data_IF_024235672170
#
_entry.id   IF_024235672170
#
_cell.length_a   1.000
_cell.length_b   1.000
_cell.length_c   1.000
_cell.angle_alpha   90.00
_cell.angle_beta   90.00
_cell.angle_gamma   90.00
#
_symmetry.space_group_name_H-M   'P 1'
#
loop_
_entity.id
_entity.type
_entity.pdbx_description
1 polymer ?
#
# COMPACT_ATOMS: atom_id res chain seq x y z
N UNK A 1 -31.48 19.56 13.44
CA UNK A 1 -30.76 19.14 13.21
C UNK A 1 -30.91 19.17 12.90
N UNK A 2 -30.64 19.09 13.05
CA UNK A 2 -30.15 18.92 13.12
C UNK A 2 -29.22 19.00 12.50
N UNK A 3 -29.35 18.81 12.98
CA UNK A 3 -28.54 17.91 13.33
C UNK A 3 -27.64 17.62 12.13
N UNK A 4 -27.92 17.72 12.25
CA UNK A 4 -27.42 17.41 11.94
C UNK A 4 -26.71 17.32 11.10
N UNK A 5 -27.07 17.11 11.13
CA UNK A 5 -26.71 17.10 9.34
C UNK A 5 -25.13 17.43 10.04
N UNK A 6 -25.12 17.87 10.95
CA UNK A 6 -24.22 18.13 10.86
C UNK A 6 -23.11 17.64 11.41
N UNK A 7 -23.68 16.57 11.72
CA UNK A 7 -22.85 15.32 11.97
C UNK A 7 -22.18 15.24 10.92
N UNK A 8 -22.55 15.23 9.74
CA UNK A 8 -21.91 14.94 8.81
C UNK A 8 -20.90 16.34 8.06
N UNK A 9 -21.01 17.70 8.66
CA UNK A 9 -20.42 18.09 8.14
C UNK A 9 -19.01 18.26 9.51
N UNK A 10 -19.10 17.62 10.37
CA UNK A 10 -18.07 17.60 11.10
C UNK A 10 -16.65 16.13 10.79
N UNK A 11 -17.66 14.81 10.39
CA UNK A 11 -17.06 13.86 9.94
C UNK A 11 -16.37 14.20 8.44
N UNK A 12 -16.57 15.30 7.80
CA UNK A 12 -16.01 15.59 6.63
C UNK A 12 -14.75 16.14 6.12
N UNK A 13 -14.57 17.08 6.84
CA UNK A 13 -12.66 17.48 6.92
C UNK A 13 -11.89 16.40 7.54
N UNK A 14 -12.32 15.27 8.70
CA UNK A 14 -11.31 14.61 8.43
C UNK A 14 -11.49 13.34 7.84
N UNK A 15 -12.38 13.04 6.94
CA UNK A 15 -12.09 12.41 6.00
C UNK A 15 -11.60 13.07 4.58
N UNK A 16 -11.51 14.04 3.87
CA UNK A 16 -11.00 14.60 3.08
C UNK A 16 -9.30 14.62 4.07
N UNK A 17 -8.92 15.01 4.62
CA UNK A 17 -7.41 15.05 5.46
C UNK A 17 -6.92 13.38 4.89
N UNK A 18 -7.65 12.70 5.30
CA UNK A 18 -7.45 10.97 4.81
C UNK A 18 -6.54 11.14 3.22
N UNK A 19 -7.86 11.61 2.62
CA UNK A 19 -7.74 11.14 0.88
C UNK A 19 -6.69 11.81 0.17
N UNK A 20 -5.51 13.13 1.52
CA UNK A 20 -4.72 13.63 0.84
C UNK A 20 -3.99 12.35 0.78
N UNK A 21 -3.53 11.32 0.80
CA UNK A 21 -2.18 10.89 0.75
C UNK A 21 -2.84 9.67 -0.07
N UNK A 22 -3.50 9.71 -0.85
CA UNK A 22 -4.49 8.43 -1.44
C UNK A 22 -4.31 7.08 -1.16
N UNK A 23 -3.63 6.70 -0.01
CA UNK A 23 -3.22 5.47 0.28
C UNK A 23 -4.29 4.74 0.94
N UNK A 24 -4.26 3.50 1.62
CA UNK A 24 -4.98 3.36 2.42
C UNK A 24 -4.18 1.93 3.46
N UNK A 25 -4.97 1.89 4.58
CA UNK A 25 -4.38 1.00 5.66
C UNK A 25 -5.10 0.06 6.11
N UNK A 26 -4.57 -1.06 7.07
CA UNK A 26 -4.62 -1.90 7.43
C UNK A 26 -3.83 -2.62 8.66
N UNK A 27 -4.27 -2.63 9.78
CA UNK A 27 -3.83 -3.57 11.13
C UNK A 27 -3.82 -4.97 10.85
N UNK A 28 -2.77 -5.84 10.58
CA UNK A 28 -3.35 -7.25 10.75
C UNK A 28 -2.47 -7.89 12.37
N UNK A 29 -3.03 -7.58 13.21
CA UNK A 29 -2.68 -8.24 14.63
C UNK A 29 -1.34 -7.21 14.86
N UNK A 30 -0.16 -7.46 14.84
CA UNK A 30 1.14 -6.43 14.76
C UNK A 30 1.73 -6.13 13.97
N UNK A 31 0.91 -6.50 12.73
CA UNK A 31 1.76 -5.98 11.37
C UNK A 31 0.89 -4.68 10.96
N UNK A 32 1.12 -3.26 10.88
CA UNK A 32 0.46 -2.61 10.80
C UNK A 32 1.34 -1.79 8.99
N UNK A 33 0.27 -2.14 7.62
CA UNK A 33 0.24 -1.78 6.72
C UNK A 33 -0.14 -0.35 6.44
N UNK A 34 0.77 0.53 5.53
CA UNK A 34 0.45 2.14 5.80
C UNK A 34 0.32 2.69 4.24
N UNK A 35 -0.01 3.31 3.94
CA UNK A 35 0.31 4.28 2.57
C UNK A 35 0.16 3.31 1.48
N UNK A 36 -0.38 2.34 1.31
CA UNK A 36 -0.47 1.28 -0.13
C UNK A 36 -1.53 1.88 -0.83
N UNK A 37 -0.60 1.86 -1.71
CA UNK A 37 -1.21 2.32 -3.05
C UNK A 37 -0.19 1.44 -4.22
N UNK A 38 -0.47 1.81 -5.57
CA UNK A 38 0.24 1.16 -6.82
C UNK A 38 -0.15 2.14 -7.96
N UNK A 39 1.46 2.72 -8.66
CA UNK A 39 1.52 3.45 -9.62
C UNK A 39 1.55 2.83 -10.96
N UNK A 40 0.69 3.25 -11.35
CA UNK A 40 0.33 2.20 -12.86
C UNK A 40 1.39 3.34 -13.90
N UNK A 41 2.45 2.52 -14.62
CA UNK A 41 3.96 3.08 -15.61
C UNK A 41 3.07 3.03 -17.00
N UNK A 42 3.48 4.09 -17.62
CA UNK A 42 3.44 4.45 -19.37
C UNK A 42 3.19 2.92 -19.87
N UNK A 43 4.28 2.04 -19.43
CA UNK A 43 4.22 0.60 -20.43
C UNK A 43 3.69 -0.25 -19.60
N UNK A 44 2.43 -0.13 -19.08
CA UNK A 44 1.40 -1.11 -18.45
C UNK A 44 1.73 -1.16 -17.68
N UNK A 45 3.06 -1.52 -16.49
CA UNK A 45 3.53 -2.26 -15.14
C UNK A 45 2.71 -1.47 -14.55
N UNK A 46 3.42 -1.76 -13.40
CA UNK A 46 2.81 -1.09 -11.83
C UNK A 46 4.20 -1.29 -10.74
N UNK A 47 3.74 -0.19 -10.15
CA UNK A 47 5.18 -0.55 -8.69
C UNK A 47 4.36 -0.23 -7.97
N UNK A 48 4.45 -0.88 -6.27
CA UNK A 48 3.95 -0.90 -5.27
C UNK A 48 4.29 0.41 -4.36
N UNK A 49 3.33 1.08 -3.64
CA UNK A 49 3.70 1.89 -2.28
C UNK A 49 3.37 1.17 -1.54
N UNK A 50 4.49 1.45 -0.56
CA UNK A 50 3.74 0.71 0.92
C UNK A 50 4.27 1.21 2.20
N UNK A 51 4.07 0.73 2.95
CA UNK A 51 5.47 1.20 4.59
C UNK A 51 4.56 0.35 5.36
N UNK A 52 5.21 -1.07 5.80
CA UNK A 52 5.36 -1.94 6.53
C UNK A 52 6.09 -2.00 7.88
N UNK A 53 4.98 -2.16 8.80
CA UNK A 53 5.75 -2.37 10.32
C UNK A 53 5.50 -3.57 11.37
N UNK A 54 6.15 -4.08 11.93
CA UNK A 54 6.29 -5.42 12.36
C UNK A 54 6.27 -4.67 14.01
N UNK A 55 5.65 -4.63 14.95
CA UNK A 55 5.20 -4.39 16.36
C UNK A 55 5.64 -5.50 17.28
N UNK A 56 5.66 -6.51 16.82
CA UNK A 56 5.89 -8.29 17.67
C UNK A 56 7.01 -8.25 17.75
N UNK A 57 7.70 -8.86 19.03
CA UNK A 57 9.57 -9.43 19.29
C UNK A 57 9.29 -10.01 18.56
N UNK A 58 8.93 -10.88 17.79
CA UNK A 58 9.45 -12.06 17.15
C UNK A 58 9.16 -11.76 15.94
N UNK A 59 9.85 -11.89 14.46
CA UNK A 59 10.53 -11.46 12.98
C UNK A 59 9.20 -11.46 12.50
N UNK A 60 8.96 -11.67 11.13
CA UNK A 60 7.99 -12.07 10.50
C UNK A 60 9.08 -12.28 9.37
N UNK A 61 8.28 -12.31 7.74
CA UNK A 61 9.07 -12.44 7.07
C UNK A 61 7.67 -11.93 5.32
N UNK A 62 7.57 -11.07 4.96
CA UNK A 62 7.28 -11.08 3.32
C UNK A 62 7.16 -12.49 2.19
N UNK A 63 6.31 -13.01 1.99
CA UNK A 63 6.39 -14.35 1.39
C UNK A 63 6.29 -13.72 -0.04
N UNK A 64 5.64 -13.13 -0.35
CA UNK A 64 4.75 -13.13 -1.53
C UNK A 64 3.75 -11.40 -1.52
N UNK A 65 3.89 -10.75 -2.64
CA UNK A 65 2.62 -9.58 -2.94
C UNK A 65 2.70 -10.02 -4.28
N UNK A 66 1.17 -9.67 -4.62
CA UNK A 66 0.12 -9.97 -5.35
C UNK A 66 -0.66 -8.66 -5.60
N UNK A 67 -0.90 -7.84 -6.75
CA UNK A 67 -1.62 -6.77 -7.42
C UNK A 67 -1.82 -7.02 -8.10
N UNK A 68 -3.17 -7.07 -8.58
CA UNK A 68 -4.46 -7.31 -9.08
C UNK A 68 -4.44 -8.80 -9.86
N UNK A 69 -3.95 -9.47 -8.83
CA UNK A 69 -3.42 -11.07 -9.08
C UNK A 69 -2.82 -11.51 -9.88
N UNK A 70 -1.81 -10.53 -9.95
CA UNK A 70 -0.39 -10.91 -10.20
C UNK A 70 0.90 -11.04 -9.75
N UNK A 71 1.35 -11.70 -9.53
CA UNK A 71 2.70 -12.11 -8.29
C UNK A 71 3.63 -10.84 -8.71
N UNK A 72 3.72 -10.32 -7.93
CA UNK A 72 5.20 -8.99 -8.25
C UNK A 72 6.36 -9.68 -7.94
N UNK A 73 7.24 -9.09 -8.76
CA UNK A 73 8.81 -9.33 -8.36
C UNK A 73 9.25 -8.35 -7.14
N UNK A 74 9.61 -9.18 -6.23
CA UNK A 74 9.72 -8.39 -4.96
C UNK A 74 11.46 -8.53 -4.57
N UNK A 75 11.53 -7.22 -4.60
CA UNK A 75 13.24 -7.09 -4.35
C UNK A 75 13.26 -6.29 -3.21
N UNK A 76 13.77 -7.33 -2.21
CA UNK A 76 13.92 -6.94 -0.32
C UNK A 76 14.63 -8.07 0.14
N UNK A 77 15.10 -7.74 1.51
CA UNK A 77 15.34 -8.87 2.41
C UNK A 77 14.69 -9.73 3.04
N UNK A 78 13.09 -9.13 2.76
CA UNK A 78 11.94 -9.52 2.86
C UNK A 78 11.47 -9.73 4.82
N UNK A 79 12.89 -9.38 5.29
CA UNK A 79 12.38 -9.89 7.15
C UNK A 79 12.05 -8.24 7.72
N UNK A 80 11.13 -8.80 8.17
CA UNK A 80 10.89 -7.56 9.71
C UNK A 80 10.86 -8.12 10.36
N UNK A 81 11.88 -7.55 11.14
CA UNK A 81 12.06 -7.13 12.32
C UNK A 81 11.08 -6.26 13.15
N UNK A 82 11.51 -6.16 14.92
CA UNK A 82 10.19 -5.31 15.28
C UNK A 82 10.58 -4.14 15.22
N UNK A 83 9.66 -3.44 15.06
CA UNK A 83 9.74 -1.54 14.34
C UNK A 83 10.68 -1.39 13.70
N UNK A 84 11.67 -2.27 12.33
CA UNK A 84 12.41 -2.24 11.60
C UNK A 84 11.23 -1.96 10.52
N UNK A 85 11.25 -0.70 9.37
CA UNK A 85 9.74 -0.74 8.91
C UNK A 85 10.74 -1.01 7.61
N UNK A 86 9.56 -1.71 6.07
CA UNK A 86 9.68 -1.80 5.01
C UNK A 86 9.25 -1.12 4.17
N UNK A 87 10.28 -0.43 3.30
CA UNK A 87 9.39 1.03 3.04
C UNK A 87 9.78 0.56 1.21
N UNK A 88 8.64 0.93 0.57
CA UNK A 88 8.61 0.30 -0.96
C UNK A 88 8.66 1.92 -1.77
N UNK A 89 9.54 2.03 -2.60
CA UNK A 89 9.41 3.55 -3.15
C UNK A 89 9.57 4.75 -1.61
N UNK A 90 10.55 5.67 -2.48
CA UNK A 90 10.74 6.70 -2.11
C UNK A 90 12.20 6.91 -1.06
N UNK A 91 12.60 7.92 -1.07
CA UNK A 91 13.73 8.22 -0.39
C UNK A 91 14.65 6.77 0.35
N UNK A 92 13.49 6.44 1.08
CA UNK A 92 14.23 5.42 2.37
C UNK A 92 13.66 4.10 2.01
N UNK A 93 13.63 3.81 0.61
CA UNK A 93 13.08 2.50 0.11
C UNK A 93 14.27 1.11 0.16
N UNK A 94 13.28 0.32 1.27
CA UNK A 94 14.24 -0.63 1.05
C UNK A 94 13.51 -2.28 0.53
N UNK A 95 12.45 -1.89 -0.31
CA UNK A 95 11.93 -2.90 -1.34
C UNK A 95 11.40 -2.05 -2.18
N UNK A 96 10.87 -3.15 -2.85
CA UNK A 96 10.24 -3.01 -4.35
C UNK A 96 9.27 -4.53 -4.78
N UNK A 97 8.46 -3.76 -5.29
CA UNK A 97 7.60 -4.88 -5.53
C UNK A 97 6.58 -4.50 -7.40
N UNK A 98 7.02 -5.26 -8.18
CA UNK A 98 6.35 -4.36 -9.59
C UNK A 98 5.69 -5.54 -10.34
N UNK A 99 4.83 -5.51 -11.09
CA UNK A 99 4.20 -6.43 -11.98
C UNK A 99 4.35 -5.93 -13.27
N UNK A 100 4.16 -6.70 -14.14
CA UNK A 100 4.53 -6.15 -15.90
C UNK A 100 3.19 -6.17 -16.21
N UNK A 101 2.05 -6.19 -16.10
CA UNK A 101 0.80 -6.18 -16.59
C UNK A 101 -0.19 -5.36 -15.31
N UNK A 102 -0.59 -4.42 -15.39
CA UNK A 102 -1.31 -4.26 -13.80
C UNK A 102 -2.54 -4.76 -14.94
N UNK A 103 -2.91 -4.15 -15.66
CA UNK A 103 -4.72 -4.60 -16.31
C UNK A 103 -5.40 -3.26 -15.57
N UNK A 104 -5.32 -2.54 -15.03
CA UNK A 104 -6.12 -1.41 -14.65
C UNK A 104 -5.56 -0.14 -14.62
N UNK A 105 -6.42 0.98 -14.73
CA UNK A 105 -6.33 2.47 -15.18
C UNK A 105 -6.01 3.18 -13.58
N UNK A 106 -5.49 4.50 -13.68
CA UNK A 106 -5.39 4.99 -12.87
C UNK A 106 -6.90 5.99 -12.18
N UNK A 107 -7.55 5.99 -10.66
CA UNK A 107 -8.72 6.08 -10.37
C UNK A 107 -9.44 5.04 -10.07
N UNK A 108 -8.18 3.79 -10.07
CA UNK A 108 -9.99 2.60 -9.89
C UNK A 108 -8.70 1.48 -8.71
N UNK A 109 -9.84 0.98 -8.04
CA UNK A 109 -9.08 -0.09 -7.52
C UNK A 109 -8.86 -1.02 -7.58
N UNK A 110 -7.51 -1.71 -6.62
CA UNK A 110 -7.07 -3.11 -7.93
C UNK A 110 -6.76 -3.88 -5.89
N UNK A 111 -7.03 -5.32 -6.00
CA UNK A 111 -6.29 -5.95 -4.82
C UNK A 111 -4.98 -6.38 -4.87
N UNK A 112 -4.36 -5.30 -3.51
CA UNK A 112 -3.32 -5.63 -2.87
C UNK A 112 -3.10 -7.03 -2.31
N UNK A 113 -2.63 -8.04 -2.47
CA UNK A 113 -2.65 -8.99 -1.01
C UNK A 113 -0.80 -9.19 -0.46
N UNK A 114 -0.67 -9.20 0.38
CA UNK A 114 0.69 -9.32 1.23
C UNK A 114 0.27 -10.88 1.70
N UNK A 115 1.31 -11.75 1.76
CA UNK A 115 1.85 -13.44 2.29
C UNK A 115 2.85 -12.81 2.79
N UNK A 116 2.56 -12.81 4.53
CA UNK A 116 3.52 -13.04 5.27
C UNK A 116 3.67 -14.30 6.00
N UNK A 117 5.22 -14.86 6.31
CA UNK A 117 5.29 -16.19 7.09
C UNK A 117 4.59 -16.47 8.51
N UNK A 118 4.44 -15.61 9.00
CA UNK A 118 3.45 -15.91 10.49
C UNK A 118 2.16 -14.93 10.22
N UNK A 119 2.17 -13.89 9.68
CA UNK A 119 0.92 -13.52 10.02
C UNK A 119 -0.16 -13.69 8.70
N UNK A 120 0.13 -14.20 7.77
CA UNK A 120 -0.85 -14.80 7.27
C UNK A 120 -0.99 -13.58 5.99
N UNK A 121 -2.31 -14.08 4.85
CA UNK A 121 -2.52 -13.42 4.50
C UNK A 121 -3.65 -11.80 4.68
N UNK A 122 -2.91 -10.81 3.92
CA UNK A 122 -3.59 -9.84 4.62
C UNK A 122 -3.76 -8.87 3.01
N UNK A 123 -4.91 -8.34 2.48
CA UNK A 123 -5.76 -7.73 1.79
C UNK A 123 -6.55 -6.89 1.69
N UNK A 124 -5.93 -5.74 0.53
CA UNK A 124 -6.39 -4.39 0.70
C UNK A 124 -6.78 -4.27 -0.58
N UNK A 125 -7.94 -2.87 -0.72
CA UNK A 125 -8.12 -2.72 -1.87
C UNK A 125 -7.88 -1.42 -2.22
N UNK A 126 -6.69 -1.18 -3.13
CA UNK A 126 -5.26 0.19 -3.20
C UNK A 126 -6.05 0.80 -4.39
N UNK A 127 -6.29 1.76 -4.58
CA UNK A 127 -6.39 2.92 -5.60
C UNK A 127 -4.72 2.80 -6.72
N UNK A 128 -5.07 2.88 -7.80
CA UNK A 128 -3.99 3.22 -8.65
C UNK A 128 -3.92 4.67 -8.90
N UNK A 129 -2.76 4.95 -9.01
CA UNK A 129 -2.32 6.71 -9.39
C UNK A 129 -1.74 6.37 -10.59
N UNK A 130 -1.39 7.42 -11.13
CA UNK A 130 -0.74 7.66 -12.27
C UNK A 130 0.38 7.85 -11.81
N UNK A 131 1.26 8.18 -12.89
CA UNK A 131 2.74 8.16 -12.95
C UNK A 131 3.27 9.42 -13.29
N UNK A 132 2.70 10.61 -12.13
CA UNK A 132 2.33 12.03 -12.58
C UNK A 132 2.65 12.82 -11.48
N UNK A 133 3.02 13.76 -11.71
CA UNK A 133 3.25 15.00 -10.21
C UNK A 133 4.45 14.20 -9.24
N UNK A 134 3.74 13.86 -7.60
CA UNK A 134 4.56 13.26 -6.94
C UNK A 134 5.58 12.11 -7.29
N UNK A 135 4.71 11.41 -8.08
CA UNK A 135 4.78 10.08 -8.68
C UNK A 135 5.62 9.99 -9.93
N UNK A 136 6.29 10.81 -10.38
CA UNK A 136 6.41 10.84 -11.75
C UNK A 136 8.10 10.43 -11.87
N UNK A 137 8.74 10.32 -10.50
CA UNK A 137 9.83 9.67 -10.42
C UNK A 137 9.96 8.08 -10.49
N UNK A 138 8.99 7.63 -9.97
CA UNK A 138 9.09 6.19 -9.57
C UNK A 138 8.82 5.11 -11.34
N UNK A 139 9.66 4.28 -11.10
CA UNK A 139 9.53 3.53 -12.03
C UNK A 139 9.64 2.26 -11.88
#
# INVERSE_FOLDING_TARGET
>A
MLLTGCAAGGQAPTRMIKQVTDGVEKDAGDLKLRNVKVVALPDGSATLIAFIVNHNDASDQLAAVFINGQRAELVTNAVLDKNKPMIFEGDSANAKAKVAVLGEKPGYRVPVVFYFAKGGKVELDALVVANTGIYSSIL
#
